data_IF_693873012282
#
_entry.id   IF_693873012282
#
_cell.length_a   1.000
_cell.length_b   1.000
_cell.length_c   1.000
_cell.angle_alpha   90.00
_cell.angle_beta   90.00
_cell.angle_gamma   90.00
#
_symmetry.space_group_name_H-M   'P 1'
#
loop_
_entity.id
_entity.type
_entity.pdbx_description
1 polymer ?
#
# COMPACT_ATOMS: atom_id res chain seq x y z
N UNK A 1 -64.51 -2.60 9.76
CA UNK A 1 -63.88 -1.90 8.77
C UNK A 1 -62.65 -1.71 9.51
N UNK A 2 -61.80 -3.14 9.48
CA UNK A 2 -60.74 -2.66 9.77
C UNK A 2 -59.51 -3.42 8.60
N UNK A 3 -58.97 -2.30 8.34
CA UNK A 3 -58.02 -2.28 7.46
C UNK A 3 -56.54 -2.82 8.06
N UNK A 4 -55.56 -3.84 8.04
CA UNK A 4 -54.80 -4.53 8.09
C UNK A 4 -53.81 -4.12 7.10
N UNK A 5 -53.04 -2.92 7.18
CA UNK A 5 -51.93 -2.20 6.92
C UNK A 5 -50.49 -3.64 6.78
N UNK A 6 -50.16 -4.43 5.57
CA UNK A 6 -49.20 -5.35 5.79
C UNK A 6 -47.99 -4.44 5.59
N UNK A 7 -47.27 -4.04 6.82
CA UNK A 7 -45.36 -3.53 6.17
C UNK A 7 -44.67 -4.68 5.75
N UNK A 8 -44.50 -4.89 4.52
CA UNK A 8 -43.34 -5.73 3.95
C UNK A 8 -42.27 -5.27 4.44
N UNK A 9 -41.22 -5.95 4.93
CA UNK A 9 -39.95 -5.94 5.28
C UNK A 9 -39.42 -6.60 3.99
N UNK A 10 -38.69 -5.35 3.32
CA UNK A 10 -37.22 -5.69 2.19
C UNK A 10 -36.52 -5.57 2.90
N UNK A 11 -36.29 -6.72 2.81
CA UNK A 11 -34.68 -7.00 3.53
C UNK A 11 -33.77 -6.83 2.05
N UNK A 12 -33.00 -6.01 2.20
CA UNK A 12 -31.64 -5.45 1.39
C UNK A 12 -30.87 -6.27 0.93
N UNK A 13 -30.65 -7.08 -0.01
CA UNK A 13 -29.78 -7.53 -0.52
C UNK A 13 -28.41 -7.24 -1.44
N UNK A 14 -28.84 -5.95 -1.99
CA UNK A 14 -27.52 -5.14 -1.98
C UNK A 14 -26.25 -4.90 -1.80
N UNK A 15 -26.38 -4.94 -0.17
CA UNK A 15 -25.08 -4.30 0.57
C UNK A 15 -23.91 -5.39 0.25
N UNK A 16 -24.76 -6.64 0.29
CA UNK A 16 -23.87 -8.01 0.58
C UNK A 16 -22.97 -8.29 -0.53
N UNK A 17 -23.93 -7.72 -2.12
CA UNK A 17 -23.52 -8.29 -3.26
C UNK A 17 -22.39 -7.35 -3.44
N UNK A 18 -21.98 -6.04 -2.96
CA UNK A 18 -21.75 -4.63 -3.62
C UNK A 18 -20.44 -5.49 -2.33
N UNK A 19 -20.01 -5.66 -1.15
CA UNK A 19 -19.27 -6.14 -0.61
C UNK A 19 -18.22 -7.31 -1.38
N UNK A 20 -19.20 -8.46 -1.61
CA UNK A 20 -19.26 -9.49 -2.92
C UNK A 20 -17.72 -9.17 -3.77
N UNK A 21 -18.62 -8.62 -4.50
CA UNK A 21 -18.10 -7.36 -5.95
C UNK A 21 -16.57 -6.78 -5.20
N UNK A 22 -16.50 -6.43 -4.50
CA UNK A 22 -15.30 -5.48 -4.06
C UNK A 22 -14.14 -6.10 -3.33
N UNK A 23 -14.34 -7.23 -2.82
CA UNK A 23 -13.21 -8.62 -2.91
C UNK A 23 -13.25 -9.27 -4.16
N UNK A 24 -13.94 -9.62 -5.48
CA UNK A 24 -13.66 -9.77 -6.54
C UNK A 24 -12.62 -9.11 -7.14
N UNK A 25 -13.17 -7.68 -7.35
CA UNK A 25 -12.04 -6.15 -7.77
C UNK A 25 -10.97 -6.23 -7.19
N UNK A 26 -10.53 -6.46 -6.16
CA UNK A 26 -9.27 -6.40 -5.39
C UNK A 26 -8.42 -7.29 -5.83
N UNK A 27 -9.31 -8.95 -5.50
CA UNK A 27 -8.41 -9.65 -6.49
C UNK A 27 -7.98 -9.56 -7.62
N UNK A 28 -8.61 -9.47 -8.52
CA UNK A 28 -8.42 -9.09 -9.82
C UNK A 28 -7.56 -8.14 -10.12
N UNK A 29 -7.44 -7.17 -9.52
CA UNK A 29 -6.64 -5.80 -9.30
C UNK A 29 -5.35 -6.10 -8.67
N UNK A 30 -5.04 -6.73 -7.52
CA UNK A 30 -3.84 -7.40 -7.01
C UNK A 30 -2.91 -8.08 -7.78
N UNK A 31 -3.77 -8.58 -9.02
CA UNK A 31 -2.74 -9.66 -10.14
C UNK A 31 -1.94 -8.81 -11.08
N UNK A 32 -3.07 -7.18 -11.42
CA UNK A 32 -2.46 -6.20 -12.33
C UNK A 32 -1.09 -5.44 -11.74
N UNK A 33 -1.59 -5.51 -10.15
CA UNK A 33 -0.32 -4.22 -9.68
C UNK A 33 0.63 -5.34 -9.80
N UNK A 34 0.82 -6.81 -9.51
CA UNK A 34 1.61 -7.44 -9.22
C UNK A 34 3.05 -7.80 -10.34
N UNK A 35 2.30 -7.53 -11.96
CA UNK A 35 2.48 -7.82 -13.16
C UNK A 35 2.98 -6.65 -13.41
N UNK A 36 2.24 -5.63 -12.50
CA UNK A 36 2.97 -4.00 -13.14
C UNK A 36 4.19 -3.72 -12.29
N UNK A 37 4.42 -5.05 -11.04
CA UNK A 37 5.70 -4.43 -9.96
C UNK A 37 5.32 -3.24 -9.20
N UNK A 38 3.93 -3.28 -9.17
CA UNK A 38 3.33 -2.28 -8.26
C UNK A 38 2.87 -3.23 -6.92
N UNK A 39 4.09 -3.36 -6.18
CA UNK A 39 3.87 -4.73 -4.77
C UNK A 39 3.22 -3.96 -3.87
N UNK A 40 3.54 -2.73 -4.19
CA UNK A 40 3.17 -1.53 -2.41
C UNK A 40 1.58 -1.80 -2.73
N UNK A 41 1.17 -1.16 -3.57
CA UNK A 41 -0.41 -1.04 -4.12
C UNK A 41 -1.13 -2.63 -4.57
N UNK A 42 -0.18 -3.57 -4.43
CA UNK A 42 -0.82 -5.18 -4.74
C UNK A 42 -0.68 -5.74 -3.54
N UNK A 43 0.03 -5.22 -2.38
CA UNK A 43 -0.41 -5.77 -0.82
C UNK A 43 -1.08 -5.34 -0.55
N UNK A 44 -1.95 -4.09 -0.77
CA UNK A 44 -3.16 -3.49 -0.06
C UNK A 44 -4.22 -3.79 -0.65
N UNK A 45 -4.33 -4.06 -1.62
CA UNK A 45 -4.96 -5.14 -2.35
C UNK A 45 -5.31 -6.42 -2.18
N UNK A 46 -4.27 -7.03 -2.03
CA UNK A 46 -4.49 -8.42 -1.24
C UNK A 46 -4.81 -8.34 0.52
N UNK A 47 -4.34 -7.28 1.04
CA UNK A 47 -5.11 -7.07 2.39
C UNK A 47 -6.63 -6.96 2.70
N UNK A 48 -7.40 -6.00 1.31
CA UNK A 48 -8.22 -5.52 0.96
C UNK A 48 -9.50 -6.75 0.82
N UNK A 49 -8.81 -7.97 -0.11
CA UNK A 49 -9.49 -9.32 -0.26
C UNK A 49 -9.05 -10.37 0.54
N UNK A 50 -8.17 -10.27 1.50
CA UNK A 50 -7.88 -11.64 2.63
C UNK A 50 -9.01 -11.36 3.82
N UNK A 51 -9.55 -10.20 3.51
CA UNK A 51 -10.81 -10.14 4.69
C UNK A 51 -11.61 -11.38 4.99
N UNK A 52 -12.14 -11.68 6.27
CA UNK A 52 -13.00 -12.46 6.77
C UNK A 52 -14.35 -12.26 5.96
N UNK A 53 -15.01 -11.87 5.64
CA UNK A 53 -15.79 -10.66 4.82
C UNK A 53 -15.89 -11.27 3.63
N UNK A 54 -14.95 -11.39 3.28
CA UNK A 54 -14.50 -12.27 1.55
C UNK A 54 -14.75 -13.76 1.07
N UNK A 55 -15.40 -13.68 0.55
CA UNK A 55 -15.70 -15.32 -0.21
C UNK A 55 -14.20 -15.87 -0.05
N UNK A 56 -14.92 -17.58 0.57
CA UNK A 56 -13.51 -18.05 1.06
C UNK A 56 -12.22 -18.68 -0.09
N UNK A 57 -12.57 -18.79 -1.30
CA UNK A 57 -11.79 -19.28 -2.26
C UNK A 57 -11.00 -17.40 -2.66
N UNK A 58 -11.36 -16.69 -2.72
CA UNK A 58 -10.69 -15.40 -2.90
C UNK A 58 -9.93 -15.00 -1.27
N UNK A 59 -10.44 -15.04 -0.16
CA UNK A 59 -9.54 -14.92 0.76
C UNK A 59 -8.29 -16.17 0.86
N UNK A 60 -8.59 -17.01 0.48
CA UNK A 60 -7.64 -18.19 0.48
C UNK A 60 -5.92 -17.83 -0.46
N UNK A 61 -6.30 -17.15 -1.83
CA UNK A 61 -5.58 -16.67 -2.98
C UNK A 61 -5.51 -15.60 -2.05
N UNK A 62 -5.79 -14.59 -1.45
CA UNK A 62 -4.90 -13.20 -1.21
C UNK A 62 -4.24 -13.47 -0.08
N UNK A 63 -4.36 -14.32 0.59
CA UNK A 63 -3.62 -14.19 2.34
C UNK A 63 -2.53 -15.13 1.63
N UNK A 64 -2.52 -16.09 0.77
CA UNK A 64 -1.09 -16.85 0.43
C UNK A 64 -0.64 -15.64 -0.50
N UNK A 65 -0.70 -15.05 -1.63
CA UNK A 65 -0.01 -13.85 -2.13
C UNK A 65 0.18 -12.62 -1.49
N UNK A 66 -0.27 -12.53 -0.29
CA UNK A 66 -0.11 -11.48 0.39
C UNK A 66 1.35 -11.71 1.21
N UNK A 67 1.68 -13.02 1.77
CA UNK A 67 2.78 -13.64 1.97
C UNK A 67 3.65 -13.27 0.92
N UNK A 68 3.78 -13.69 -0.38
CA UNK A 68 4.53 -13.64 -1.31
C UNK A 68 4.98 -12.27 -1.57
N UNK A 69 4.00 -11.61 -1.67
CA UNK A 69 4.49 -9.65 -2.02
C UNK A 69 5.27 -9.12 -1.14
N UNK A 70 4.40 -9.89 0.04
CA UNK A 70 5.68 -8.80 1.11
C UNK A 70 6.43 -8.84 1.14
N UNK A 71 7.15 -10.44 1.00
CA UNK A 71 8.34 -11.07 1.11
C UNK A 71 9.63 -9.95 -0.30
N UNK A 72 8.68 -9.95 -1.40
CA UNK A 72 9.30 -9.17 -2.68
C UNK A 72 9.04 -8.03 -2.24
N UNK A 73 8.47 -7.26 -1.58
CA UNK A 73 8.43 -5.61 -1.15
C UNK A 73 9.72 -5.00 -0.67
N UNK A 74 10.30 -4.43 -1.88
CA UNK A 74 11.53 -3.68 -1.15
C UNK A 74 10.97 -2.98 0.23
N UNK A 75 12.31 -2.04 0.68
CA UNK A 75 12.12 -1.35 1.70
C UNK A 75 13.65 -0.34 1.61
N UNK A 76 13.89 0.85 2.05
CA UNK A 76 14.91 1.75 2.61
C UNK A 76 14.63 2.32 4.00
N UNK A 77 16.24 2.18 4.57
CA UNK A 77 16.50 3.33 6.02
C UNK A 77 16.93 4.22 5.02
N UNK A 78 16.53 5.37 5.53
CA UNK A 78 16.84 6.82 4.99
C UNK A 78 17.63 7.41 6.51
N UNK A 79 18.85 7.79 6.42
CA UNK A 79 19.91 8.47 6.91
C UNK A 79 20.77 9.55 6.43
N UNK A 80 20.14 11.06 7.43
CA UNK A 80 20.40 12.24 7.10
C UNK A 80 21.58 12.56 7.84
N UNK A 81 22.91 13.55 7.14
CA UNK A 81 23.23 14.26 8.46
C UNK A 81 23.53 15.81 7.67
N UNK A 82 23.78 16.10 9.03
CA UNK A 82 23.93 17.67 8.72
C UNK A 82 25.77 18.20 8.39
N UNK A 83 25.87 19.55 7.98
CA UNK A 83 27.21 19.69 7.16
C UNK A 83 28.49 19.66 8.90
N UNK A 84 28.22 19.36 9.61
CA UNK A 84 29.05 18.95 11.06
C UNK A 84 28.92 17.05 10.68
N UNK A 85 28.03 16.41 10.13
CA UNK A 85 27.96 14.96 10.60
C UNK A 85 26.91 14.67 11.86
N UNK A 86 26.24 15.57 12.30
CA UNK A 86 25.18 15.02 13.37
C UNK A 86 23.68 14.41 12.46
N UNK A 87 23.10 13.63 12.94
CA UNK A 87 22.08 13.20 12.40
C UNK A 87 20.84 14.23 12.41
N UNK A 88 20.05 14.04 11.13
CA UNK A 88 18.68 15.34 11.24
C UNK A 88 17.77 14.43 11.16
N UNK A 89 16.82 14.82 11.57
CA UNK A 89 15.43 13.77 11.72
C UNK A 89 14.47 14.43 11.03
N UNK A 90 14.21 15.82 10.69
CA UNK A 90 13.80 16.92 10.12
C UNK A 90 13.77 17.31 8.53
N UNK A 91 13.70 15.32 8.05
CA UNK A 91 13.84 15.47 6.54
C UNK A 91 12.55 14.93 6.09
N UNK A 92 11.97 15.49 4.94
CA UNK A 92 10.86 14.75 4.13
C UNK A 92 11.49 14.13 3.09
N UNK A 93 10.92 12.79 2.80
CA UNK A 93 11.66 11.83 1.72
C UNK A 93 10.66 11.57 0.88
N UNK A 94 10.67 12.08 -0.32
CA UNK A 94 9.47 11.58 -1.43
C UNK A 94 10.64 10.39 -2.43
N UNK A 95 9.66 9.83 -2.81
CA UNK A 95 9.87 8.65 -4.16
C UNK A 95 8.73 9.05 -5.41
N UNK A 96 9.44 9.51 -6.49
CA UNK A 96 9.05 9.87 -7.51
C UNK A 96 7.90 10.90 -7.78
N UNK A 97 8.05 12.22 -6.78
CA UNK A 97 6.95 13.34 -6.74
C UNK A 97 6.37 12.90 -5.07
N UNK A 98 6.00 11.76 -4.79
CA UNK A 98 4.94 11.20 -3.62
C UNK A 98 6.13 11.42 -2.51
N UNK A 99 5.55 12.05 -1.53
CA UNK A 99 5.95 11.84 -0.07
C UNK A 99 5.61 10.46 0.73
N UNK A 100 6.37 9.61 0.79
CA UNK A 100 6.57 8.45 1.61
C UNK A 100 7.16 8.50 3.42
N UNK A 101 7.71 9.70 3.49
CA UNK A 101 7.81 10.45 5.16
C UNK A 101 8.08 11.29 4.77
N UNK A 102 7.33 11.96 5.94
CA UNK A 102 7.27 13.38 6.51
C UNK A 102 8.90 13.59 7.57
N UNK A 103 9.11 12.75 8.16
CA UNK A 103 10.52 12.83 8.88
C UNK A 103 11.23 11.12 9.12
N UNK A 104 12.60 11.49 9.49
CA UNK A 104 13.37 10.31 9.67
C UNK A 104 13.17 9.73 10.95
N UNK A 105 12.57 8.72 11.03
CA UNK A 105 12.62 7.39 12.64
C UNK A 105 13.12 6.82 12.50
N UNK A 106 14.37 6.28 11.46
CA UNK A 106 14.85 5.24 11.53
C UNK A 106 13.84 3.75 10.95
N UNK A 107 12.74 4.00 10.47
CA UNK A 107 11.82 2.87 9.98
C UNK A 107 12.12 2.58 8.64
N UNK A 108 11.90 1.19 8.09
CA UNK A 108 12.10 1.21 6.67
C UNK A 108 10.36 1.51 6.07
N UNK A 109 10.99 2.17 4.71
CA UNK A 109 10.14 2.98 3.97
C UNK A 109 9.94 1.52 2.85
N UNK A 110 9.07 1.49 2.59
CA UNK A 110 8.54 0.39 1.38
C UNK A 110 7.88 1.27 0.19
N UNK A 111 8.95 0.59 -0.58
CA UNK A 111 9.52 1.28 -2.15
C UNK A 111 8.62 0.55 -3.32
N UNK A 112 8.65 0.45 -4.46
CA UNK A 112 8.21 -0.53 -5.45
C UNK A 112 9.74 -0.88 -5.82
N UNK A 113 9.79 -1.97 -6.81
CA UNK A 113 10.94 -1.88 -7.26
C UNK A 113 10.95 -1.15 -8.57
N UNK A 114 11.97 -0.92 -9.10
CA UNK A 114 12.31 -0.35 -10.39
C UNK A 114 13.76 0.90 -10.10
N UNK A 115 13.34 1.47 -11.20
CA UNK A 115 14.34 3.24 -11.28
C UNK A 115 13.37 3.88 -10.87
N UNK A 116 13.84 4.46 -9.13
CA UNK A 116 12.94 5.83 -8.76
C UNK A 116 13.89 7.07 -8.10
N UNK A 117 13.56 8.36 -8.79
CA UNK A 117 13.87 9.27 -8.26
C UNK A 117 13.41 9.47 -6.98
N UNK A 118 14.73 9.28 -5.96
CA UNK A 118 14.18 10.19 -4.58
C UNK A 118 14.88 11.53 -4.20
N UNK A 119 13.90 12.42 -3.46
CA UNK A 119 14.26 13.59 -3.07
C UNK A 119 13.98 13.75 -1.77
N UNK A 120 14.96 14.40 -0.85
CA UNK A 120 14.88 14.59 0.45
C UNK A 120 14.88 16.33 0.09
N UNK A 121 14.25 16.68 1.09
CA UNK A 121 13.80 18.22 1.51
C UNK A 121 13.82 18.40 2.76
N UNK A 122 14.68 19.78 3.60
CA UNK A 122 14.33 20.14 4.84
C UNK A 122 14.26 21.50 5.00
N UNK A 123 13.29 21.90 5.77
CA UNK A 123 13.58 23.70 5.72
C UNK A 123 14.79 24.13 5.48
N UNK A 124 15.11 25.16 5.35
CA UNK A 124 16.78 26.25 5.59
C UNK A 124 17.74 25.17 4.63
N UNK A 125 17.36 24.09 3.79
CA UNK A 125 18.45 24.11 2.90
C UNK A 125 18.33 23.31 1.55
N UNK A 126 18.83 23.43 0.72
CA UNK A 126 18.41 23.11 -0.85
C UNK A 126 17.66 21.24 -0.66
N UNK A 127 16.89 21.47 -1.80
CA UNK A 127 16.71 19.52 -1.64
C UNK A 127 17.84 19.02 -2.35
N UNK A 128 17.70 17.81 -2.02
CA UNK A 128 19.11 15.99 -2.40
C UNK A 128 18.00 15.70 -3.43
N UNK A 129 18.66 15.30 -4.60
CA UNK A 129 17.85 14.31 -5.31
C UNK A 129 18.90 13.04 -5.79
N UNK A 130 18.35 12.04 -5.44
CA UNK A 130 19.28 10.52 -6.02
C UNK A 130 18.36 9.62 -7.01
N UNK A 131 18.80 9.29 -8.03
CA UNK A 131 18.24 8.68 -8.86
C UNK A 131 18.48 7.04 -8.47
N UNK A 132 18.10 5.75 -8.06
CA UNK A 132 17.93 4.78 -7.49
C UNK A 132 17.73 3.57 -8.55
N UNK A 133 18.31 2.40 -8.65
CA UNK A 133 17.64 1.30 -9.08
C UNK A 133 17.79 0.15 -7.71
N UNK A 134 16.53 -0.36 -7.60
CA UNK A 134 15.18 -0.69 -6.48
C UNK A 134 15.20 -2.20 -6.68
N UNK A 135 16.20 -3.33 -6.48
CA UNK A 135 15.19 -4.63 -6.94
C UNK A 135 14.82 -5.14 -5.94
N UNK A 136 13.91 -6.51 -6.49
CA UNK A 136 12.88 -7.42 -5.66
C UNK A 136 12.96 -7.50 -4.37
N UNK A 137 12.61 -7.41 -3.50
CA UNK A 137 13.31 -7.59 -2.13
C UNK A 137 13.73 -7.15 -1.35
N UNK A 138 14.73 -6.47 -2.55
CA UNK A 138 16.16 -5.68 -1.63
C UNK A 138 15.65 -4.88 0.26
N UNK A 139 16.73 -4.89 0.78
CA UNK A 139 16.31 -4.44 2.16
C UNK A 139 17.60 -3.52 2.11
N UNK A 140 17.53 -2.58 2.61
CA UNK A 140 18.58 -1.25 2.78
C UNK A 140 18.21 -0.56 3.90
#
# INVERSE_FOLDING_TARGET
MSALLAFGLWSAPALADDAKQACVTAHSSSQELRKASKLKEASEQLVACARPECPGAVRADCAKWLGEVQAEVPSLVVVATDANGSDVADVRVLVDGGVVASELNGQPIAVNPGKHTLRFEREGANPVERQVLIRVGERN
#
